data_IF_978984045472
#
_entry.id   IF_978984045472
#
_cell.length_a   1.000
_cell.length_b   1.000
_cell.length_c   1.000
_cell.angle_alpha   90.00
_cell.angle_beta   90.00
_cell.angle_gamma   90.00
#
_symmetry.space_group_name_H-M   'P 1'
#
loop_
_entity.id
_entity.type
_entity.pdbx_description
1 polymer ?
#
# COMPACT_ATOMS: atom_id res chain seq x y z
N UNK A 1 -1.30 -35.85 -1.75
CA UNK A 1 0.41 -35.52 -0.60
C UNK A 1 -0.74 -34.59 0.86
N UNK A 2 -0.22 -35.94 1.51
CA UNK A 2 -0.75 -35.47 2.98
C UNK A 2 0.55 -34.58 3.67
N UNK A 3 -0.36 -33.46 4.51
CA UNK A 3 0.29 -32.34 4.48
C UNK A 3 -0.35 -32.51 6.29
N UNK A 4 0.21 -31.47 6.67
CA UNK A 4 0.67 -30.77 8.12
C UNK A 4 -0.47 -29.74 8.26
N UNK A 5 -1.46 -29.85 9.55
CA UNK A 5 -1.93 -28.55 9.19
C UNK A 5 -1.57 -26.97 9.78
N UNK A 6 -0.99 -26.24 9.46
CA UNK A 6 0.23 -25.13 9.63
C UNK A 6 -0.51 -23.99 11.14
N UNK A 7 -1.81 -24.52 11.43
CA UNK A 7 -1.97 -24.13 12.48
C UNK A 7 -1.42 -25.12 14.07
N UNK A 8 -0.98 -24.53 14.71
CA UNK A 8 0.06 -24.12 15.56
C UNK A 8 -0.80 -25.23 16.77
N UNK A 9 -2.14 -25.15 17.17
CA UNK A 9 -2.70 -25.51 17.71
C UNK A 9 -3.91 -27.34 17.20
N UNK A 10 -3.61 -27.18 15.81
CA UNK A 10 -3.92 -28.29 15.42
C UNK A 10 -3.52 -29.41 14.97
N UNK A 11 -2.12 -29.50 14.21
CA UNK A 11 -1.24 -30.35 13.92
C UNK A 11 -1.76 -31.67 13.01
N UNK A 12 -2.88 -31.92 12.63
CA UNK A 12 -3.59 -32.40 11.67
C UNK A 12 -2.54 -32.98 10.84
N UNK A 13 -2.54 -34.24 10.32
CA UNK A 13 -2.45 -34.24 8.93
C UNK A 13 -3.64 -34.80 7.76
N UNK A 14 -3.41 -33.52 6.85
CA UNK A 14 -4.57 -34.11 5.98
C UNK A 14 -4.14 -34.06 4.87
N UNK A 15 -5.00 -34.91 3.63
CA UNK A 15 -4.97 -34.60 2.40
C UNK A 15 -5.06 -33.32 1.72
N UNK A 16 -4.30 -32.48 1.53
CA UNK A 16 -4.53 -31.74 0.73
C UNK A 16 -5.34 -31.52 -0.60
N UNK A 17 -6.42 -30.77 -0.87
CA UNK A 17 -7.14 -31.24 -2.46
C UNK A 17 -6.40 -30.24 -3.28
N UNK A 18 -5.23 -29.10 -2.93
CA UNK A 18 -4.72 -28.40 -4.07
C UNK A 18 -3.00 -28.65 -2.97
N UNK A 19 -1.86 -27.84 -4.46
CA UNK A 19 -0.87 -27.88 -3.92
C UNK A 19 -0.37 -27.15 -2.87
N UNK A 20 -1.36 -25.78 -2.74
CA UNK A 20 -0.99 -24.10 -1.91
C UNK A 20 -2.04 -24.77 -0.61
N UNK A 21 -3.20 -25.28 -0.02
CA UNK A 21 -3.38 -26.04 0.82
C UNK A 21 -2.51 -26.21 1.98
N UNK A 22 -2.35 -24.99 2.88
CA UNK A 22 -1.72 -24.87 4.16
C UNK A 22 -2.51 -25.72 5.71
N UNK A 23 -4.09 -25.34 5.20
CA UNK A 23 -4.82 -25.73 7.26
C UNK A 23 -6.07 -26.82 6.24
N UNK A 24 -6.06 -27.42 7.35
CA UNK A 24 -6.71 -28.79 7.24
C UNK A 24 -8.75 -28.57 6.79
N UNK A 25 -8.92 -27.59 7.28
CA UNK A 25 -10.41 -26.57 6.92
C UNK A 25 -10.41 -25.32 6.84
N UNK A 26 -12.08 -24.93 6.84
CA UNK A 26 -12.17 -23.50 6.95
C UNK A 26 -11.85 -22.71 8.09
N UNK A 27 -12.50 -23.71 9.23
CA UNK A 27 -11.88 -23.33 11.12
C UNK A 27 -10.41 -23.19 11.50
N UNK A 28 -9.26 -23.93 10.89
CA UNK A 28 -8.52 -23.74 10.99
C UNK A 28 -7.52 -22.66 10.21
N UNK A 29 -8.07 -22.05 8.87
CA UNK A 29 -7.61 -20.60 8.03
C UNK A 29 -8.21 -19.76 8.68
N UNK A 30 -10.13 -19.65 9.50
CA UNK A 30 -10.15 -18.50 10.28
C UNK A 30 -8.97 -17.91 11.91
N UNK A 31 -8.95 -19.02 12.29
CA UNK A 31 -8.08 -19.30 13.28
C UNK A 31 -6.86 -18.59 13.23
N UNK A 32 -5.82 -19.35 12.60
CA UNK A 32 -4.86 -18.44 11.87
C UNK A 32 -4.59 -16.68 11.29
N UNK A 33 -6.31 -16.43 10.48
CA UNK A 33 -6.26 -15.06 10.61
C UNK A 33 -6.27 -14.06 11.68
N UNK A 34 -7.14 -14.67 12.62
CA UNK A 34 -7.49 -14.31 14.27
C UNK A 34 -6.42 -14.06 14.76
N UNK A 35 -5.41 -14.98 14.99
CA UNK A 35 -4.14 -15.27 15.79
C UNK A 35 -3.66 -14.33 15.46
N UNK A 36 -3.20 -14.17 13.67
CA UNK A 36 -2.45 -12.84 12.84
C UNK A 36 -2.83 -11.94 13.31
N UNK A 37 -4.47 -11.20 13.22
CA UNK A 37 -5.23 -9.89 13.51
C UNK A 37 -4.45 -9.51 14.93
N UNK A 38 -4.34 -10.48 15.89
CA UNK A 38 -4.05 -10.61 17.59
C UNK A 38 -2.45 -9.85 17.60
N UNK A 39 -1.43 -10.69 16.93
CA UNK A 39 -0.29 -10.70 17.05
C UNK A 39 0.02 -9.66 16.07
N UNK A 40 -0.48 -8.78 14.87
CA UNK A 40 -0.50 -7.62 14.50
C UNK A 40 -1.04 -5.86 15.60
N UNK A 41 -1.93 -6.65 16.43
CA UNK A 41 -2.09 -5.59 17.31
C UNK A 41 -1.35 -6.13 18.74
N UNK A 42 -1.07 -6.80 18.87
CA UNK A 42 0.22 -6.94 19.49
C UNK A 42 1.58 -6.63 20.24
N UNK A 43 1.98 -6.63 18.47
CA UNK A 43 3.49 -5.98 18.70
C UNK A 43 3.25 -4.14 18.36
N UNK A 44 1.97 -3.66 18.15
CA UNK A 44 1.46 -2.45 18.21
C UNK A 44 1.38 -1.83 19.57
N UNK A 45 1.35 -2.64 20.80
CA UNK A 45 1.06 -2.07 22.18
C UNK A 45 2.23 -2.26 22.74
N UNK A 46 3.71 -3.26 22.35
CA UNK A 46 4.66 -3.20 23.54
C UNK A 46 5.89 -2.37 23.23
N UNK A 47 5.62 -1.11 22.60
CA UNK A 47 6.63 -0.13 22.77
C UNK A 47 5.91 1.22 22.51
N UNK A 48 5.93 1.58 24.60
CA UNK A 48 6.20 2.37 25.30
C UNK A 48 7.10 2.14 26.62
N UNK A 49 8.42 2.36 26.65
CA UNK A 49 9.01 2.68 27.92
C UNK A 49 8.72 4.09 28.32
N UNK A 50 8.04 3.70 29.87
CA UNK A 50 7.65 5.36 30.50
C UNK A 50 9.08 5.84 30.51
N UNK A 51 9.12 6.97 29.80
CA UNK A 51 9.88 8.41 30.22
C UNK A 51 11.25 8.44 30.95
N UNK A 52 11.90 8.50 30.15
CA UNK A 52 13.34 9.46 30.33
C UNK A 52 12.78 10.63 29.91
N UNK A 53 13.43 11.81 30.18
CA UNK A 53 12.99 12.92 29.82
C UNK A 53 14.84 12.99 28.53
N UNK A 54 14.59 13.26 27.37
CA UNK A 54 16.11 13.78 26.65
C UNK A 54 15.65 14.08 25.69
N UNK A 55 15.88 15.63 25.75
CA UNK A 55 15.64 16.53 24.80
C UNK A 55 16.98 16.39 23.51
N UNK A 56 16.24 16.26 22.49
CA UNK A 56 17.09 15.98 20.71
C UNK A 56 16.13 16.90 20.46
N UNK A 57 16.70 17.49 19.71
CA UNK A 57 15.50 17.90 18.19
C UNK A 57 15.69 16.85 17.32
N UNK A 58 15.02 16.39 16.24
CA UNK A 58 15.01 15.90 15.38
C UNK A 58 13.96 16.10 14.49
N UNK A 59 13.78 17.09 13.30
CA UNK A 59 12.57 17.03 12.55
C UNK A 59 11.28 16.33 12.15
N UNK A 60 10.66 15.85 13.09
CA UNK A 60 9.53 15.00 12.54
C UNK A 60 8.81 16.00 11.47
N UNK A 61 8.73 15.31 10.34
CA UNK A 61 7.53 15.60 9.19
C UNK A 61 5.89 15.49 10.16
N UNK A 62 5.18 16.81 9.48
CA UNK A 62 4.31 17.38 9.90
C UNK A 62 2.99 16.47 9.73
N UNK A 63 3.51 15.46 9.02
CA UNK A 63 2.24 14.46 8.05
C UNK A 63 2.32 13.34 9.02
N UNK A 64 3.49 12.78 9.95
CA UNK A 64 3.00 11.52 10.47
C UNK A 64 2.32 11.79 11.82
N UNK A 65 2.28 13.32 12.43
CA UNK A 65 1.28 13.44 13.54
C UNK A 65 -0.02 13.99 13.20
N UNK A 66 -0.53 13.98 11.99
CA UNK A 66 -1.74 14.66 11.63
C UNK A 66 -2.15 12.71 11.17
N UNK A 67 -1.76 12.48 10.68
CA UNK A 67 -2.03 10.97 10.37
C UNK A 67 -2.23 10.01 11.71
N UNK A 68 -1.90 9.80 12.41
CA UNK A 68 -2.43 9.54 14.04
C UNK A 68 -3.24 9.88 14.80
N UNK A 69 -3.15 11.13 14.49
CA UNK A 69 -4.32 11.84 15.49
C UNK A 69 -5.88 12.07 14.68
N UNK A 70 -5.76 11.87 13.34
CA UNK A 70 -6.92 11.78 12.27
C UNK A 70 -7.72 10.30 12.63
N UNK A 71 -7.20 9.36 12.57
CA UNK A 71 -7.22 7.87 12.67
C UNK A 71 -7.47 7.55 14.27
N UNK A 72 -7.31 8.65 15.59
CA UNK A 72 -7.82 8.07 16.59
C UNK A 72 -8.94 9.16 17.10
N UNK A 73 -9.09 10.01 16.45
CA UNK A 73 -10.60 10.98 16.26
C UNK A 73 -11.63 10.29 15.90
N UNK A 74 -11.01 9.72 14.38
CA UNK A 74 -11.97 8.84 13.60
C UNK A 74 -12.27 7.86 14.01
N UNK A 75 -11.71 7.11 14.75
CA UNK A 75 -11.90 5.79 15.54
C UNK A 75 -13.09 6.41 17.08
N UNK A 76 -12.57 7.05 17.49
CA UNK A 76 -13.36 7.82 18.92
C UNK A 76 -14.77 8.21 18.08
N UNK A 77 -14.91 8.61 17.36
CA UNK A 77 -16.12 9.80 16.52
C UNK A 77 -17.10 7.82 16.21
N UNK A 78 -16.51 7.25 15.45
CA UNK A 78 -16.95 6.00 15.10
C UNK A 78 -18.03 4.97 16.25
N UNK A 79 -16.98 4.83 17.05
CA UNK A 79 -17.52 4.64 18.72
C UNK A 79 -18.26 5.00 18.91
N UNK A 80 -18.36 6.70 19.30
CA UNK A 80 -19.61 7.75 19.80
C UNK A 80 -21.04 7.03 18.42
N UNK A 81 -20.81 7.01 17.60
CA UNK A 81 -21.66 7.08 16.53
C UNK A 81 -22.65 5.88 16.98
N UNK A 82 -21.88 5.08 16.81
CA UNK A 82 -22.45 3.19 17.10
C UNK A 82 -22.84 3.32 18.41
N UNK A 83 -22.66 3.71 19.94
CA UNK A 83 -23.31 3.66 20.84
C UNK A 83 -24.30 4.80 20.71
N UNK A 84 -24.86 5.59 19.61
CA UNK A 84 -25.98 6.66 20.01
C UNK A 84 -27.27 5.59 18.73
N UNK A 85 -26.53 5.07 17.72
CA UNK A 85 -27.25 4.18 17.19
C UNK A 85 -27.75 2.86 18.45
N UNK A 86 -26.77 2.01 18.71
CA UNK A 86 -27.26 1.31 20.05
C UNK A 86 -28.88 1.96 20.73
N UNK A 87 -28.15 3.34 21.24
CA UNK A 87 -29.27 3.45 22.02
C UNK A 87 -30.58 3.82 21.62
N UNK A 88 -30.67 4.43 20.25
CA UNK A 88 -31.48 4.61 19.20
C UNK A 88 -32.64 3.44 18.97
N UNK A 89 -31.67 2.64 18.89
CA UNK A 89 -32.77 0.90 18.89
C UNK A 89 -33.49 0.53 19.85
N UNK A 90 -32.38 0.69 21.01
CA UNK A 90 -33.22 0.03 22.01
C UNK A 90 -34.30 1.27 22.46
N UNK A 91 -34.43 2.47 22.71
CA UNK A 91 -36.04 3.06 22.45
C UNK A 91 -36.70 3.13 21.81
N UNK A 92 -35.74 2.59 20.32
CA UNK A 92 -37.30 2.20 19.39
C UNK A 92 -38.10 0.91 20.13
N UNK A 93 -37.56 -0.17 20.37
CA UNK A 93 -38.15 -1.13 21.42
C UNK A 93 -38.84 -0.90 22.39
N UNK A 94 -38.16 -0.16 23.12
CA UNK A 94 -39.61 0.33 24.35
C UNK A 94 -40.37 0.92 23.77
N UNK A 95 -40.11 2.01 23.49
CA UNK A 95 -41.50 2.82 22.58
C UNK A 95 -42.39 1.85 21.82
N UNK A 96 -41.88 0.99 21.54
CA UNK A 96 -42.73 -0.39 20.18
C UNK A 96 -43.51 -0.82 21.83
N UNK A 97 -43.08 -1.37 22.41
CA UNK A 97 -43.82 -2.37 23.38
C UNK A 97 -44.51 -1.11 24.59
N UNK A 98 -44.43 0.40 24.66
CA UNK A 98 -45.61 1.25 25.42
C UNK A 98 -46.38 1.14 24.49
N UNK A 99 -46.54 1.37 22.99
CA UNK A 99 -47.20 1.72 22.06
C UNK A 99 -48.48 0.11 22.30
N UNK A 100 -48.01 -0.92 22.12
CA UNK A 100 -48.61 -2.08 22.62
C UNK A 100 -49.37 -2.43 24.22
N UNK A 101 -49.03 -1.62 24.93
CA UNK A 101 -49.16 -1.17 26.22
C UNK A 101 -50.66 -0.37 26.12
N UNK A 102 -50.76 0.06 24.54
CA UNK A 102 -51.70 1.48 24.64
C UNK A 102 -51.39 2.94 25.11
N UNK A 103 -50.52 2.98 25.05
CA UNK A 103 -49.59 4.14 25.38
C UNK A 103 -49.41 5.15 24.25
N UNK A 104 -50.46 6.04 24.02
CA UNK A 104 -50.39 7.05 22.87
C UNK A 104 -49.06 8.31 22.85
N UNK A 105 -48.66 8.13 24.22
CA UNK A 105 -47.52 9.38 24.40
C UNK A 105 -45.99 8.79 23.69
N UNK A 106 -46.36 7.33 23.55
CA UNK A 106 -44.67 6.51 22.79
C UNK A 106 -44.90 7.25 21.46
N UNK A 107 -45.93 7.68 21.05
CA UNK A 107 -46.01 7.59 19.49
C UNK A 107 -45.49 9.05 19.21
N UNK A 108 -45.37 9.85 20.14
CA UNK A 108 -44.47 11.20 19.91
C UNK A 108 -43.03 10.86 19.86
N UNK A 109 -42.60 10.33 21.45
CA UNK A 109 -41.27 9.19 21.07
C UNK A 109 -40.81 8.84 19.47
N UNK A 110 -41.71 7.84 19.11
CA UNK A 110 -40.80 6.95 17.80
C UNK A 110 -40.92 8.55 16.51
N UNK A 111 -41.60 9.57 16.69
CA UNK A 111 -41.39 10.94 15.46
C UNK A 111 -40.32 11.74 16.14
N UNK A 112 -40.14 11.26 17.07
CA UNK A 112 -38.52 12.32 17.83
C UNK A 112 -37.42 11.35 17.32
N UNK A 113 -37.40 10.20 17.97
CA UNK A 113 -36.23 9.09 17.56
C UNK A 113 -36.06 9.07 15.77
N UNK A 114 -37.14 9.39 15.00
CA UNK A 114 -37.20 9.60 13.90
C UNK A 114 -36.86 10.67 12.80
N UNK A 115 -36.52 11.64 13.67
CA UNK A 115 -36.60 12.60 13.33
C UNK A 115 -35.10 12.47 13.47
N UNK A 116 -34.47 11.96 14.74
CA UNK A 116 -32.81 12.36 14.71
C UNK A 116 -32.19 10.84 13.67
N UNK A 117 -33.07 9.96 13.81
CA UNK A 117 -32.39 9.06 12.48
C UNK A 117 -32.26 9.63 11.37
N UNK A 118 -33.47 10.43 10.47
CA UNK A 118 -33.35 11.22 9.62
C UNK A 118 -32.04 12.75 9.22
N UNK A 119 -31.72 13.33 10.52
CA UNK A 119 -30.42 14.33 10.60
C UNK A 119 -29.02 13.53 10.97
N UNK A 120 -29.28 12.43 11.78
CA UNK A 120 -27.92 11.51 11.36
C UNK A 120 -27.58 10.94 9.83
N UNK A 121 -28.41 10.48 9.00
CA UNK A 121 -28.49 10.43 7.93
C UNK A 121 -28.01 11.12 6.98
N UNK A 122 -28.43 12.02 7.00
CA UNK A 122 -28.20 13.76 6.67
C UNK A 122 -26.48 13.85 6.76
N UNK A 123 -26.24 14.40 7.65
CA UNK A 123 -24.94 14.08 8.38
C UNK A 123 -23.65 13.20 7.64
N UNK A 124 -24.35 11.77 7.67
CA UNK A 124 -23.51 10.84 7.50
C UNK A 124 -23.52 10.79 6.08
N UNK A 125 -24.29 11.14 5.38
CA UNK A 125 -24.55 11.52 3.82
C UNK A 125 -23.30 12.73 3.16
N UNK A 126 -23.56 13.54 3.50
CA UNK A 126 -22.51 15.21 3.73
C UNK A 126 -21.16 14.24 4.06
N UNK A 127 -20.72 13.88 5.34
CA UNK A 127 -19.50 13.21 5.66
C UNK A 127 -19.01 11.74 4.48
N UNK A 128 -19.97 11.16 3.97
CA UNK A 128 -19.21 10.56 2.97
C UNK A 128 -18.96 11.31 1.70
N UNK A 129 -19.97 12.26 1.10
CA UNK A 129 -19.74 13.59 0.34
C UNK A 129 -18.50 13.68 0.18
N UNK A 130 -17.74 14.39 1.81
CA UNK A 130 -16.94 15.20 1.61
C UNK A 130 -15.38 13.98 2.05
N UNK A 131 -15.69 12.98 2.13
CA UNK A 131 -14.71 11.97 2.32
C UNK A 131 -15.05 11.58 0.70
N UNK A 132 -15.55 11.34 -0.10
CA UNK A 132 -15.27 11.38 -1.13
C UNK A 132 -14.38 12.50 -2.33
N UNK A 133 -14.91 13.50 -1.88
CA UNK A 133 -13.81 14.79 -2.72
C UNK A 133 -12.52 15.16 -2.33
N UNK A 134 -11.85 14.89 -0.83
CA UNK A 134 -10.87 14.34 -0.15
C UNK A 134 -9.99 13.56 -0.94
N UNK A 135 -10.60 11.85 -0.99
CA UNK A 135 -10.19 10.90 -1.96
C UNK A 135 -10.04 11.48 -3.21
N UNK A 136 -10.95 11.94 -4.00
CA UNK A 136 -10.62 12.05 -5.47
C UNK A 136 -9.51 13.39 -5.32
N UNK A 137 -9.46 14.51 -4.87
CA UNK A 137 -8.01 15.35 -4.74
C UNK A 137 -6.93 14.27 -4.54
N UNK A 138 -6.84 13.69 -3.71
CA UNK A 138 -5.47 12.61 -3.27
C UNK A 138 -5.43 11.74 -4.56
N UNK A 139 -6.18 11.70 -4.77
CA UNK A 139 -6.00 10.84 -6.69
C UNK A 139 -5.35 11.42 -6.81
N UNK A 140 -5.91 12.08 -7.43
CA UNK A 140 -5.61 13.59 -8.56
C UNK A 140 -4.13 14.15 -8.61
N UNK A 141 -3.69 14.11 -7.22
CA UNK A 141 -2.47 14.43 -7.09
C UNK A 141 -1.64 13.26 -6.97
N UNK A 142 -1.69 12.34 -6.36
CA UNK A 142 -1.02 11.13 -7.40
C UNK A 142 -0.85 10.60 -8.69
N UNK A 143 -2.21 11.11 -9.40
CA UNK A 143 -1.69 10.69 -10.92
C UNK A 143 -0.87 11.95 -11.31
N UNK A 144 -0.70 13.09 -10.68
CA UNK A 144 -0.18 14.12 -11.22
C UNK A 144 1.61 13.74 -10.91
N UNK A 145 2.12 13.27 -9.87
CA UNK A 145 2.97 12.60 -9.32
C UNK A 145 3.85 11.67 -10.53
N UNK A 146 2.89 10.65 -10.72
CA UNK A 146 2.73 9.68 -11.24
C UNK A 146 3.55 9.81 -12.75
N UNK A 147 2.82 10.66 -13.53
CA UNK A 147 2.88 11.43 -14.57
C UNK A 147 4.23 12.60 -14.59
N UNK A 148 4.58 12.65 -13.74
CA UNK A 148 5.99 13.65 -13.97
C UNK A 148 7.22 12.76 -13.89
N UNK A 149 6.93 11.78 -13.03
CA UNK A 149 7.85 10.60 -13.01
C UNK A 149 7.73 9.47 -14.42
N UNK A 150 6.71 9.33 -14.84
CA UNK A 150 6.66 8.67 -16.30
C UNK A 150 7.45 9.74 -17.40
N UNK A 151 7.48 11.32 -17.20
CA UNK A 151 8.63 11.74 -17.85
C UNK A 151 9.77 12.00 -17.37
N UNK A 152 9.80 12.16 -16.10
CA UNK A 152 11.65 11.83 -16.03
C UNK A 152 11.91 10.16 -16.31
N UNK A 153 11.20 9.07 -16.50
CA UNK A 153 11.88 7.72 -17.07
C UNK A 153 11.69 8.11 -18.31
N UNK A 154 11.10 8.35 -18.97
CA UNK A 154 11.20 8.93 -20.39
C UNK A 154 12.54 9.49 -21.01
N UNK A 155 13.01 10.81 -20.03
CA UNK A 155 14.17 11.66 -20.52
C UNK A 155 15.38 10.23 -20.53
N UNK A 156 15.18 10.01 -19.04
CA UNK A 156 16.31 9.07 -18.75
C UNK A 156 16.42 7.76 -19.96
N UNK A 157 15.57 7.01 -20.46
CA UNK A 157 15.91 6.68 -21.74
C UNK A 157 16.03 6.88 -22.83
N UNK A 158 15.89 8.19 -23.35
CA UNK A 158 15.93 8.69 -24.54
C UNK A 158 17.53 9.40 -24.11
N UNK A 159 18.35 9.57 -22.63
CA UNK A 159 19.40 9.90 -22.57
C UNK A 159 20.77 8.52 -23.02
N UNK A 160 19.74 7.37 -22.38
CA UNK A 160 20.59 5.81 -22.74
C UNK A 160 20.64 5.63 -23.93
N UNK A 161 19.77 5.96 -24.75
CA UNK A 161 19.71 5.53 -26.35
C UNK A 161 20.87 6.91 -27.49
N UNK A 162 21.05 7.90 -26.44
CA UNK A 162 21.58 8.26 -26.84
C UNK A 162 23.31 8.10 -26.57
N UNK A 163 23.95 8.08 -25.12
CA UNK A 163 24.35 7.01 -24.73
C UNK A 163 25.27 5.77 -25.76
N UNK A 164 24.42 5.12 -26.10
CA UNK A 164 24.56 3.71 -27.03
C UNK A 164 24.84 4.03 -28.39
N UNK A 165 23.92 4.94 -29.23
CA UNK A 165 24.50 5.28 -30.27
C UNK A 165 26.12 6.19 -29.98
N UNK A 166 26.53 7.04 -28.72
CA UNK A 166 27.54 7.24 -28.84
C UNK A 166 28.28 6.50 -28.53
N UNK A 167 28.82 5.48 -28.21
CA UNK A 167 29.38 4.10 -28.05
C UNK A 167 29.15 3.39 -29.34
N UNK A 168 28.44 2.98 -30.17
CA UNK A 168 28.68 2.59 -31.36
C UNK A 168 29.05 3.70 -31.90
N UNK A 169 29.07 4.72 -32.66
CA UNK A 169 30.36 5.49 -33.03
C UNK A 169 31.23 5.55 -32.77
N UNK A 170 31.67 5.52 -31.57
CA UNK A 170 33.11 5.44 -30.96
C UNK A 170 33.69 4.18 -31.37
N UNK A 171 33.10 2.90 -31.13
CA UNK A 171 33.24 1.50 -31.54
C UNK A 171 33.69 1.44 -33.12
N UNK A 172 32.67 1.89 -33.83
CA UNK A 172 33.09 2.10 -35.17
C UNK A 172 34.27 3.07 -35.45
N UNK A 173 34.56 3.75 -34.65
CA UNK A 173 36.14 4.69 -35.25
C UNK A 173 36.94 4.27 -34.83
N UNK A 174 37.43 2.99 -34.00
CA UNK A 174 38.03 2.58 -33.25
C UNK A 174 38.39 1.51 -34.08
N UNK A 175 37.16 0.82 -34.51
CA UNK A 175 37.82 -0.80 -35.66
C UNK A 175 38.56 0.06 -37.05
N UNK A 176 37.61 1.24 -37.72
CA UNK A 176 38.45 2.11 -38.33
C UNK A 176 39.93 2.29 -38.54
N UNK A 177 40.05 2.90 -37.13
CA UNK A 177 41.51 2.89 -36.96
C UNK A 177 42.14 1.70 -36.86
N UNK A 178 41.51 0.89 -36.22
CA UNK A 178 42.56 -0.91 -36.49
C UNK A 178 42.53 -1.75 -37.31
N UNK A 179 41.51 -0.64 -38.60
CA UNK A 179 41.85 -1.78 -40.07
C UNK A 179 43.22 -0.89 -40.45
N UNK A 180 42.63 0.34 -40.49
CA UNK A 180 43.91 1.23 -41.03
C UNK A 180 45.75 0.80 -40.26
N UNK A 181 45.46 0.63 -39.29
CA UNK A 181 46.64 0.12 -38.47
C UNK A 181 47.31 -1.22 -39.44
N UNK A 182 46.34 -2.31 -39.57
CA UNK A 182 46.40 -3.15 -40.41
C UNK A 182 46.92 -3.53 -41.75
N UNK A 183 46.31 -2.66 -42.35
CA UNK A 183 46.88 -1.95 -43.71
C UNK A 183 48.55 -1.17 -43.50
N UNK A 184 48.51 -0.48 -42.37
CA UNK A 184 49.89 0.06 -42.52
C UNK A 184 51.24 -1.27 -42.54
N UNK A 185 50.79 -2.08 -41.60
CA UNK A 185 51.30 -3.07 -41.11
C UNK A 185 51.82 -4.10 -42.32
N UNK A 186 50.70 -4.33 -43.44
CA UNK A 186 51.08 -5.22 -44.27
C UNK A 186 51.52 -4.64 -45.41
N UNK A 187 51.41 -3.07 -45.55
CA UNK A 187 52.80 -2.38 -46.52
C UNK A 187 53.84 -2.54 -46.17
N UNK A 188 54.19 -2.13 -44.64
CA UNK A 188 55.56 -1.67 -44.06
C UNK A 188 56.19 -3.70 -44.34
N UNK A 189 55.35 -4.60 -43.75
CA UNK A 189 55.60 -6.38 -44.33
C UNK A 189 56.48 -6.09 -45.84
N UNK A 190 55.33 -5.93 -47.02
CA UNK A 190 56.08 -5.48 -48.46
C UNK A 190 57.14 -4.59 -48.54
N UNK A 191 57.15 -4.02 -47.87
CA UNK A 191 58.66 -3.10 -47.99
C UNK A 191 59.83 -3.36 -47.36
N UNK A 192 59.61 -3.96 -46.16
CA UNK A 192 60.18 -5.22 -45.74
C UNK A 192 60.89 -6.18 -46.37
N UNK A 193 60.11 -6.55 -47.05
CA UNK A 193 60.47 -8.31 -47.89
C UNK A 193 61.30 -7.51 -49.31
N UNK A 194 60.92 -6.46 -49.94
CA UNK A 194 61.58 -6.43 -51.12
C UNK A 194 63.01 -5.29 -50.49
N UNK A 195 63.03 -5.39 -49.55
CA UNK A 195 64.86 -4.93 -48.83
C UNK A 195 65.17 -6.09 -48.64
N UNK A 196 64.62 -7.32 -49.02
CA UNK A 196 65.63 -8.27 -48.20
C UNK A 196 65.71 -8.84 -46.73
N UNK A 197 65.12 -7.70 -45.95
CA UNK A 197 65.09 -7.46 -44.65
C UNK A 197 63.77 -8.52 -44.36
N UNK A 198 63.18 -9.50 -44.52
CA UNK A 198 62.42 -9.94 -43.97
C UNK A 198 62.58 -11.20 -43.31
N UNK A 199 62.41 -10.95 -41.75
CA UNK A 199 63.02 -11.46 -40.50
C UNK A 199 63.14 -13.10 -40.88
N UNK A 200 64.24 -13.84 -40.98
CA UNK A 200 63.96 -14.83 -40.65
C UNK A 200 63.79 -15.36 -39.26
#
# INVERSE_FOLDING_TARGET
MVKHCENEECGKAFIAARRDMRFCGASCRARAHTLKARRAKGLLGAAVPKSSVVTTATTATPAATTAATATTTAGAQRGSAAARLDRLERQVVELAQALELGRTDAVRGLVEVSAELRVGRQRGEEAVTALRTRLDADVAAEVKKARSAAKVAQRLEDRLTQIEARQERALSLLTGQGQRLVAVEQTLAVILARLGMAKR
#
